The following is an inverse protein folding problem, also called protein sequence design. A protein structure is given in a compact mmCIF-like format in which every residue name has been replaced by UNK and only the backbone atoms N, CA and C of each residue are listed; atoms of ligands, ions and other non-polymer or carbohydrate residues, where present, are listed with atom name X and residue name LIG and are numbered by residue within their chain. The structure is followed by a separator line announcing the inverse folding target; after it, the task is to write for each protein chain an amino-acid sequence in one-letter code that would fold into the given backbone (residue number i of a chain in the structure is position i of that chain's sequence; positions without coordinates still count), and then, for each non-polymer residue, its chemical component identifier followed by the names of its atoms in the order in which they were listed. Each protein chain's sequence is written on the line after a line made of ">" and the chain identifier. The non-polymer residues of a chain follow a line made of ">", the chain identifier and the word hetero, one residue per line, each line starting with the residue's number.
data_IF_907477811550
#
_entry.id   IF_907477811550
#
_cell.length_a   1.000
_cell.length_b   1.000
_cell.length_c   1.000
_cell.angle_alpha   90.00
_cell.angle_beta   90.00
_cell.angle_gamma   90.00
#
_symmetry.space_group_name_H-M   'P 1'
#
loop_
_entity.id
_entity.type
_entity.pdbx_description
1 polymer ?
#
# COMPACT_ATOMS: atom_id res chain seq x y z
N UNK A 1 60.31 -19.03 31.36
CA UNK A 1 59.85 -19.57 30.54
C UNK A 1 57.99 -19.13 30.63
N UNK A 2 57.72 -19.27 31.44
CA UNK A 2 55.92 -18.57 31.21
C UNK A 2 55.76 -17.48 31.14
N UNK A 3 56.81 -16.35 31.70
CA UNK A 3 56.43 -14.93 31.32
C UNK A 3 56.69 -14.67 29.95
N UNK A 4 57.19 -15.16 28.88
CA UNK A 4 57.55 -15.13 27.42
C UNK A 4 56.38 -15.78 27.09
N UNK A 5 55.32 -16.85 27.67
CA UNK A 5 54.23 -17.47 26.61
C UNK A 5 52.94 -16.25 26.55
N UNK A 6 52.99 -15.40 28.22
CA UNK A 6 52.00 -14.23 28.43
C UNK A 6 51.90 -13.42 27.60
N UNK A 7 53.16 -12.94 27.40
CA UNK A 7 53.50 -11.87 26.50
C UNK A 7 53.15 -12.00 25.39
N UNK A 8 53.40 -13.46 24.45
CA UNK A 8 53.23 -13.33 23.21
C UNK A 8 51.51 -13.50 22.76
N UNK A 9 51.22 -13.88 23.70
CA UNK A 9 49.42 -13.99 23.99
C UNK A 9 48.97 -12.65 24.05
N UNK A 10 49.47 -11.99 24.90
CA UNK A 10 48.68 -10.27 24.32
C UNK A 10 49.15 -9.58 23.62
N UNK A 11 50.75 -10.24 22.94
CA UNK A 11 50.61 -9.45 21.39
C UNK A 11 49.59 -9.58 20.21
N UNK A 12 49.11 -10.95 20.52
CA UNK A 12 48.38 -11.72 19.66
C UNK A 12 47.27 -10.57 19.61
N UNK A 13 46.57 -11.09 20.72
CA UNK A 13 45.58 -10.24 21.48
C UNK A 13 45.20 -8.82 20.55
N UNK A 14 46.25 -7.64 21.14
CA UNK A 14 46.29 -6.49 20.57
C UNK A 14 46.06 -6.25 19.37
N UNK A 15 47.07 -7.17 18.45
CA UNK A 15 47.33 -7.45 16.85
C UNK A 15 45.70 -7.70 16.40
N UNK A 16 45.15 -8.67 17.09
CA UNK A 16 43.27 -8.91 16.49
C UNK A 16 42.39 -7.81 17.05
N UNK A 17 42.65 -7.60 17.53
CA UNK A 17 41.87 -6.18 18.24
C UNK A 17 42.15 -4.92 17.23
N UNK A 18 43.67 -4.67 17.04
CA UNK A 18 44.60 -3.97 16.40
C UNK A 18 43.10 -3.81 14.42
N UNK A 19 43.65 -5.37 13.55
CA UNK A 19 42.83 -6.01 12.89
C UNK A 19 41.42 -5.17 12.70
N UNK A 20 40.92 -5.48 13.79
CA UNK A 20 39.11 -5.58 14.15
C UNK A 20 38.61 -4.27 13.79
N UNK A 21 39.83 -3.65 14.87
CA UNK A 21 39.17 -1.60 14.75
C UNK A 21 39.12 -1.22 13.19
N UNK A 22 40.33 -1.90 12.32
CA UNK A 22 40.96 -1.21 11.22
C UNK A 22 39.70 -1.50 10.13
N UNK A 23 39.19 -3.05 10.12
CA UNK A 23 38.17 -3.61 9.46
C UNK A 23 36.92 -2.52 9.69
N UNK A 24 36.75 -2.57 10.71
CA UNK A 24 35.24 -1.80 11.33
C UNK A 24 35.11 -0.41 11.04
N UNK A 25 36.33 0.41 10.92
CA UNK A 25 37.03 1.76 10.36
C UNK A 25 36.42 1.85 8.99
N UNK A 26 37.34 0.45 8.19
CA UNK A 26 37.66 0.76 6.82
C UNK A 26 35.76 0.27 6.34
N UNK A 27 35.02 -0.34 6.80
CA UNK A 27 33.88 -0.97 6.36
C UNK A 27 32.90 0.36 6.78
N UNK A 28 33.07 1.72 7.61
CA UNK A 28 32.17 2.92 8.39
C UNK A 28 32.84 3.38 7.25
N UNK A 29 33.89 3.48 6.66
CA UNK A 29 35.02 4.60 5.37
C UNK A 29 34.54 4.44 4.12
N UNK A 30 33.81 3.32 3.94
CA UNK A 30 33.10 2.20 2.74
C UNK A 30 31.53 2.75 2.74
N UNK A 31 31.02 2.39 3.47
CA UNK A 31 29.74 2.77 3.83
C UNK A 31 29.32 4.74 3.61
N UNK A 32 30.42 5.58 4.46
CA UNK A 32 30.17 7.09 4.15
C UNK A 32 30.59 7.50 2.70
N UNK A 33 31.39 6.70 2.11
CA UNK A 33 31.78 6.72 0.59
C UNK A 33 30.95 6.49 -0.13
N UNK A 34 29.81 4.97 -0.15
CA UNK A 34 28.51 5.10 -1.00
C UNK A 34 27.66 5.97 -0.86
N UNK A 35 27.74 6.99 0.10
CA UNK A 35 26.12 7.65 0.99
C UNK A 35 26.82 9.18 0.26
N UNK A 36 28.24 9.43 -0.16
CA UNK A 36 28.25 10.10 -0.66
C UNK A 36 28.31 10.40 -2.78
N UNK A 37 28.16 9.20 -2.68
CA UNK A 37 28.23 8.84 -4.37
C UNK A 37 26.38 9.36 -4.69
N UNK A 38 26.03 9.09 -3.82
CA UNK A 38 24.05 8.88 -4.06
C UNK A 38 24.14 10.69 -3.99
N UNK A 39 23.26 10.91 -5.60
CA UNK A 39 23.23 12.23 -5.77
C UNK A 39 21.69 12.53 -4.94
N UNK A 40 22.08 13.34 -4.37
CA UNK A 40 20.50 14.56 -3.63
C UNK A 40 19.17 13.93 -4.81
N UNK A 41 18.75 13.54 -4.71
CA UNK A 41 16.99 13.33 -4.82
C UNK A 41 16.29 15.10 -5.29
N UNK A 42 16.23 15.66 -6.08
CA UNK A 42 14.97 16.60 -6.00
C UNK A 42 13.94 16.53 -6.16
N UNK A 43 13.44 16.78 -4.70
CA UNK A 43 11.85 16.92 -4.48
C UNK A 43 11.32 17.90 -4.15
N UNK A 44 11.58 19.07 -4.54
CA UNK A 44 10.73 20.49 -4.51
C UNK A 44 9.55 20.33 -5.39
N UNK A 45 9.28 19.14 -6.44
CA UNK A 45 8.26 18.86 -6.43
C UNK A 45 7.50 18.11 -6.24
N UNK A 46 7.28 17.01 -4.96
CA UNK A 46 7.22 15.96 -4.61
C UNK A 46 6.62 16.12 -3.10
N UNK A 47 5.74 15.63 -2.76
CA UNK A 47 5.01 15.34 -1.84
C UNK A 47 5.62 14.86 -0.17
N UNK A 48 5.27 15.21 0.82
CA UNK A 48 6.45 15.20 1.62
C UNK A 48 5.82 13.35 2.14
N UNK A 49 6.72 12.37 2.06
CA UNK A 49 6.10 10.99 2.53
C UNK A 49 5.89 10.85 3.68
N UNK A 50 4.86 9.33 4.35
CA UNK A 50 5.22 9.23 5.61
C UNK A 50 6.12 9.56 6.55
N UNK A 51 6.04 9.43 7.87
CA UNK A 51 7.05 10.07 8.38
C UNK A 51 8.13 8.50 8.74
N UNK A 52 7.48 7.75 8.69
CA UNK A 52 8.14 5.99 8.60
C UNK A 52 9.36 6.42 7.42
N UNK A 53 8.83 6.71 6.36
CA UNK A 53 9.52 6.69 5.01
C UNK A 53 10.59 7.86 5.59
N UNK A 54 10.28 8.91 5.97
CA UNK A 54 11.02 9.87 6.07
C UNK A 54 12.41 9.13 6.61
N UNK A 55 12.41 8.87 7.61
CA UNK A 55 13.29 8.65 9.02
C UNK A 55 14.06 7.68 8.16
N UNK A 56 13.78 6.57 7.10
CA UNK A 56 14.27 5.46 6.14
C UNK A 56 14.99 5.77 5.04
N UNK A 57 14.63 7.28 4.59
CA UNK A 57 14.72 8.14 3.42
C UNK A 57 16.76 7.70 2.94
N UNK A 58 17.24 7.78 4.11
CA UNK A 58 18.70 7.59 3.64
C UNK A 58 19.01 6.06 3.13
N UNK A 59 18.92 5.44 3.43
CA UNK A 59 18.69 3.90 3.06
C UNK A 59 18.52 3.50 2.18
N UNK A 60 17.44 3.86 2.05
CA UNK A 60 16.12 4.10 0.94
C UNK A 60 16.63 4.47 -0.36
N UNK A 61 17.30 5.76 -0.41
CA UNK A 61 17.65 6.14 -1.24
C UNK A 61 19.32 5.64 -2.15
N UNK A 62 19.73 5.52 -1.27
CA UNK A 62 21.18 4.61 -1.26
C UNK A 62 21.03 3.11 -2.24
N UNK A 63 20.02 2.27 -1.72
CA UNK A 63 19.85 0.94 -1.93
C UNK A 63 18.93 1.21 -3.58
N UNK A 64 18.21 2.00 -3.88
CA UNK A 64 17.87 2.45 -4.93
C UNK A 64 18.40 2.69 -5.88
N UNK A 65 19.22 3.68 -5.71
CA UNK A 65 20.34 4.15 -6.50
C UNK A 65 21.69 2.68 -7.44
N UNK A 66 21.28 2.29 -6.05
CA UNK A 66 22.27 0.82 -6.94
C UNK A 66 21.39 -0.48 -7.72
N UNK A 67 20.16 -0.71 -6.62
CA UNK A 67 18.99 -1.52 -7.70
C UNK A 67 18.93 -1.34 -8.97
N UNK A 68 18.37 0.14 -9.02
CA UNK A 68 18.26 0.84 -9.98
C UNK A 68 17.95 -0.42 -11.55
N UNK A 69 19.78 -0.48 -11.59
CA UNK A 69 20.07 -1.22 -13.06
C UNK A 69 19.46 -2.74 -13.18
N UNK A 70 19.08 -3.19 -12.04
CA UNK A 70 19.09 -4.57 -11.98
C UNK A 70 17.59 -5.06 -11.77
N UNK A 71 16.33 -3.93 -11.46
CA UNK A 71 14.53 -3.37 -11.56
C UNK A 71 14.95 -4.09 -13.09
N UNK A 72 13.86 -5.63 -13.67
CA UNK A 72 13.41 -5.93 -14.68
C UNK A 72 12.43 -4.65 -15.08
N UNK A 73 12.15 -4.18 -16.15
CA UNK A 73 10.98 -3.67 -16.81
C UNK A 73 9.41 -4.47 -16.52
N UNK A 74 9.48 -5.48 -16.49
CA UNK A 74 8.07 -5.91 -16.24
C UNK A 74 7.67 -5.58 -14.48
N UNK A 75 8.83 -5.66 -14.10
CA UNK A 75 9.05 -5.48 -12.21
C UNK A 75 8.15 -3.90 -11.94
N UNK A 76 9.36 -3.30 -13.19
CA UNK A 76 8.91 -1.59 -12.99
C UNK A 76 7.40 -1.21 -13.14
N UNK A 77 7.64 -1.59 -14.30
CA UNK A 77 5.91 -1.04 -15.04
C UNK A 77 4.80 -1.89 -13.94
N UNK A 78 5.04 -2.92 -13.52
CA UNK A 78 3.72 -3.32 -12.07
C UNK A 78 4.02 -2.03 -11.02
N UNK A 79 5.06 -1.97 -10.29
CA UNK A 79 5.09 -0.85 -9.35
C UNK A 79 3.92 0.37 -9.81
N UNK A 80 4.89 0.80 -11.36
CA UNK A 80 4.58 1.63 -11.73
C UNK A 80 3.08 1.93 -11.44
N UNK A 81 2.51 0.80 -12.06
CA UNK A 81 0.67 1.11 -12.07
C UNK A 81 0.50 1.24 -10.86
N UNK A 82 0.75 0.19 -9.83
CA UNK A 82 0.22 0.31 -8.53
C UNK A 82 0.51 1.77 -7.95
N UNK A 83 1.53 2.45 -8.14
CA UNK A 83 1.92 3.88 -7.05
C UNK A 83 0.90 4.86 -7.75
N UNK A 84 0.61 5.20 -9.12
CA UNK A 84 -0.22 5.86 -9.92
C UNK A 84 -1.70 5.66 -9.18
N UNK A 85 -2.08 3.75 -8.97
CA UNK A 85 -3.40 3.99 -8.75
C UNK A 85 -3.44 3.96 -7.12
N UNK A 86 -2.35 4.13 -6.42
CA UNK A 86 -2.48 4.19 -4.69
C UNK A 86 -2.66 5.71 -4.91
N UNK A 87 -2.87 6.52 -5.65
CA UNK A 87 -2.07 7.90 -5.77
C UNK A 87 -1.10 8.49 -5.09
N UNK A 88 -0.14 7.73 -4.72
CA UNK A 88 1.39 8.27 -4.57
C UNK A 88 2.21 8.70 -5.46
N UNK A 89 2.25 8.89 -6.46
CA UNK A 89 3.02 8.96 -8.07
C UNK A 89 3.99 10.37 -7.52
N UNK A 90 3.20 11.29 -7.02
CA UNK A 90 4.17 12.19 -5.89
C UNK A 90 4.89 12.40 -5.23
N UNK A 91 4.82 11.21 -4.82
CA UNK A 91 5.87 10.66 -3.39
C UNK A 91 6.71 9.64 -3.41
N UNK A 92 6.31 8.46 -4.21
CA UNK A 92 7.33 7.58 -4.30
C UNK A 92 7.44 7.13 -6.00
N UNK A 93 8.99 6.71 -6.50
CA UNK A 93 9.13 5.88 -7.83
C UNK A 93 9.26 4.38 -7.76
N UNK A 94 9.13 3.90 -8.59
CA UNK A 94 9.30 2.25 -8.49
C UNK A 94 10.52 1.65 -7.55
N UNK A 95 11.62 2.08 -8.09
CA UNK A 95 12.79 2.21 -7.40
C UNK A 95 12.68 1.86 -5.82
N UNK A 96 12.47 3.18 -5.36
CA UNK A 96 11.78 3.20 -3.97
C UNK A 96 11.44 2.12 -3.64
N UNK A 97 10.07 1.75 -4.17
CA UNK A 97 9.28 0.56 -3.68
C UNK A 97 10.29 -0.74 -3.19
N UNK A 98 10.88 -1.15 -3.98
CA UNK A 98 11.75 -2.16 -4.21
C UNK A 98 13.21 -1.99 -3.34
N UNK A 99 13.27 -0.69 -3.19
CA UNK A 99 14.36 -0.40 -2.23
C UNK A 99 14.03 -0.73 -1.03
N UNK A 100 12.72 -0.23 -0.26
CA UNK A 100 12.34 -0.17 0.82
C UNK A 100 11.58 -1.82 0.79
N UNK A 101 11.31 -2.43 0.23
CA UNK A 101 11.30 -3.92 0.66
C UNK A 101 12.48 -4.85 1.07
N UNK A 102 14.02 -4.30 0.61
CA UNK A 102 14.93 -4.72 1.45
C UNK A 102 15.40 -4.02 2.63
N UNK A 103 15.07 -3.06 2.68
CA UNK A 103 14.93 -2.28 3.97
C UNK A 103 14.09 -2.79 5.26
N UNK A 104 13.06 -2.86 4.85
CA UNK A 104 12.23 -3.50 5.87
C UNK A 104 12.59 -4.73 6.37
N UNK A 105 13.05 -5.81 5.03
CA UNK A 105 13.41 -6.88 5.50
C UNK A 105 14.41 -7.39 6.62
N UNK A 106 15.43 -6.08 6.17
CA UNK A 106 16.85 -6.13 7.29
C UNK A 106 16.10 -5.63 8.24
N UNK A 107 15.09 -4.54 8.78
CA UNK A 107 15.17 -3.90 9.88
C UNK A 107 13.93 -5.36 10.45
N UNK A 108 13.18 -5.18 10.05
CA UNK A 108 11.98 -6.41 10.83
C UNK A 108 13.10 -7.75 11.57
N UNK A 109 13.73 -8.44 10.35
CA UNK A 109 13.77 -9.17 10.46
C UNK A 109 15.47 -8.92 11.57
N UNK A 110 16.12 -7.80 11.67
CA UNK A 110 17.04 -7.79 12.79
C UNK A 110 16.12 -7.85 14.04
N UNK A 111 15.45 -7.11 14.22
CA UNK A 111 14.17 -7.03 15.39
C UNK A 111 13.70 -8.38 16.03
N UNK A 112 13.23 -9.04 15.12
CA UNK A 112 12.70 -9.84 14.91
C UNK A 112 13.78 -11.17 16.04
N UNK A 113 15.28 -11.30 14.97
CA UNK A 113 16.18 -11.72 15.94
C UNK A 113 16.55 -11.58 16.72
N UNK A 114 16.67 -9.99 16.96
CA UNK A 114 16.85 -9.98 18.47
C UNK A 114 15.70 -10.25 19.67
N UNK A 115 14.52 -9.94 19.11
CA UNK A 115 13.61 -11.04 20.08
C UNK A 115 13.73 -11.86 19.98
N UNK A 116 14.12 -12.74 19.49
CA UNK A 116 14.28 -14.29 19.69
C UNK A 116 15.19 -14.69 20.41
N UNK A 117 16.01 -14.00 20.65
CA UNK A 117 17.34 -14.02 21.39
C UNK A 117 16.93 -13.49 23.00
N UNK A 118 16.25 -12.78 22.76
CA UNK A 118 16.03 -12.35 24.46
C UNK A 118 14.52 -13.29 24.84
N UNK A 119 13.78 -14.15 24.03
CA UNK A 119 13.14 -15.17 24.19
C UNK A 119 13.80 -16.94 24.36
N UNK A 120 15.04 -16.79 24.37
CA UNK A 120 15.76 -17.77 24.13
C UNK A 120 15.16 -19.13 23.19
N UNK A 121 14.45 -18.75 22.06
CA UNK A 121 14.39 -18.99 21.14
C UNK A 121 15.29 -19.57 19.94
N UNK A 122 14.91 -20.55 18.81
CA UNK A 122 16.00 -20.81 17.86
C UNK A 122 16.12 -19.82 17.10
N UNK A 123 17.17 -19.09 16.63
CA UNK A 123 17.40 -18.42 15.52
C UNK A 123 17.11 -18.54 14.08
N UNK A 124 16.53 -19.81 13.52
CA UNK A 124 16.04 -19.99 12.13
C UNK A 124 14.99 -19.32 12.17
N UNK A 125 13.89 -19.42 13.13
CA UNK A 125 13.08 -18.23 13.06
C UNK A 125 13.02 -17.35 12.61
N UNK A 126 13.64 -16.55 12.86
CA UNK A 126 14.18 -15.36 12.44
C UNK A 126 14.32 -14.98 10.67
N UNK A 127 14.07 -15.76 10.40
CA UNK A 127 13.70 -16.39 8.46
C UNK A 127 12.04 -15.72 8.38
N UNK A 128 11.44 -15.79 9.45
CA UNK A 128 10.00 -15.96 9.07
C UNK A 128 9.99 -14.17 8.94
N UNK A 129 10.74 -13.37 10.06
CA UNK A 129 10.61 -11.90 10.31
C UNK A 129 11.30 -11.16 8.85
N UNK A 130 12.17 -11.67 8.36
CA UNK A 130 12.68 -11.06 6.97
C UNK A 130 11.85 -11.50 6.13
N UNK A 131 10.54 -12.85 5.77
CA UNK A 131 9.46 -12.90 5.11
C UNK A 131 9.00 -11.37 4.72
N UNK A 132 8.54 -11.91 6.03
CA UNK A 132 7.14 -10.71 7.09
C UNK A 132 7.89 -9.52 6.42
N UNK A 133 9.01 -8.58 6.80
CA UNK A 133 9.55 -7.77 6.32
C UNK A 133 9.72 -7.18 4.92
N UNK A 134 9.99 -7.94 3.70
CA UNK A 134 9.98 -8.15 2.84
C UNK A 134 8.73 -7.72 1.94
N UNK A 135 7.55 -8.77 2.75
CA UNK A 135 6.22 -8.26 2.14
C UNK A 135 5.51 -7.37 2.40
N UNK A 136 5.84 -6.34 3.56
CA UNK A 136 5.09 -5.14 4.62
C UNK A 136 5.16 -4.17 3.55
N UNK A 137 6.14 -3.19 2.33
CA UNK A 137 5.31 -2.26 1.42
C UNK A 137 4.72 -3.13 0.38
N UNK A 138 4.40 -4.13 -0.08
CA UNK A 138 3.93 -4.41 -0.84
C UNK A 138 2.25 -4.30 -0.32
N UNK A 139 2.08 -4.80 0.96
CA UNK A 139 0.39 -4.66 1.73
C UNK A 139 0.44 -3.36 1.62
N UNK A 140 1.45 -2.27 2.18
CA UNK A 140 0.89 -1.35 2.45
C UNK A 140 0.40 -0.14 1.17
N UNK A 141 0.91 -0.34 -0.18
CA UNK A 141 0.81 -0.40 -1.15
C UNK A 141 -0.82 -0.76 -1.77
N UNK A 142 -0.76 -2.04 -1.55
CA UNK A 142 -2.01 -2.89 -1.47
C UNK A 142 -3.43 -1.80 -1.12
N UNK A 143 -3.06 -1.60 0.30
CA UNK A 143 -4.18 -0.85 1.44
C UNK A 143 -3.91 0.43 1.24
N UNK A 144 -3.49 1.25 0.96
CA UNK A 144 -3.13 2.74 0.36
C UNK A 144 -4.00 2.52 -0.91
N UNK A 145 -4.17 1.80 -1.86
CA UNK A 145 -4.59 1.77 -3.12
C UNK A 145 -6.32 1.76 -2.74
N UNK A 146 -6.65 0.60 -2.13
CA UNK A 146 -7.66 -0.10 -1.56
C UNK A 146 -8.55 1.41 -0.53
N UNK A 147 -7.75 1.85 0.53
CA UNK A 147 -8.62 2.89 0.72
C UNK A 147 -8.79 4.28 -0.21
N UNK A 148 -8.10 4.43 -1.19
CA UNK A 148 -8.16 5.39 -2.21
C UNK A 148 -9.33 5.01 -3.04
N UNK A 149 -9.60 3.98 -3.43
CA UNK A 149 -11.01 3.41 -3.87
C UNK A 149 -11.76 3.38 -3.68
N UNK A 150 -11.83 2.96 -2.00
CA UNK A 150 -12.86 3.12 -1.38
C UNK A 150 -13.81 4.60 -1.31
N UNK A 151 -12.42 5.63 -0.94
CA UNK A 151 -12.61 6.80 -0.86
C UNK A 151 -13.58 7.23 -2.17
N UNK A 152 -12.98 6.88 -3.10
CA UNK A 152 -13.77 7.65 -4.69
C UNK A 152 -14.66 6.78 -4.70
N UNK A 153 -15.00 5.36 -4.73
CA UNK A 153 -16.64 4.99 -4.72
C UNK A 153 -17.40 5.78 -4.12
N UNK A 154 -17.25 6.15 -2.84
CA UNK A 154 -17.72 6.53 -1.70
C UNK A 154 -18.45 8.41 -1.89
N UNK A 155 -17.64 8.93 -2.71
CA UNK A 155 -17.81 10.24 -3.12
C UNK A 155 -18.31 10.23 -4.43
N UNK A 156 -18.08 9.19 -5.68
CA UNK A 156 -18.31 9.34 -6.98
C UNK A 156 -19.58 10.05 -7.11
N UNK A 157 -20.51 9.14 -6.60
CA UNK A 157 -22.19 9.90 -6.57
C UNK A 157 -22.60 11.27 -6.75
N UNK A 158 -22.03 11.51 -5.34
CA UNK A 158 -21.83 13.31 -5.75
C UNK A 158 -21.35 14.07 -6.82
N UNK A 159 -20.27 13.27 -7.18
CA UNK A 159 -20.00 14.20 -8.60
C UNK A 159 -20.69 13.97 -9.57
N UNK A 160 -21.24 12.94 -9.83
CA UNK A 160 -21.78 12.53 -11.27
C UNK A 160 -23.47 13.15 -10.61
N UNK A 161 -23.76 13.44 -9.90
CA UNK A 161 -25.47 13.99 -9.28
C UNK A 161 -24.71 15.58 -9.79
N UNK A 162 -23.69 16.06 -9.44
CA UNK A 162 -23.81 17.85 -9.61
C UNK A 162 -22.83 17.85 -11.17
N UNK A 163 -22.39 16.75 -11.59
CA UNK A 163 -21.79 16.79 -13.35
C UNK A 163 -23.04 16.96 -14.09
N UNK A 164 -24.18 15.74 -13.43
CA UNK A 164 -25.72 15.62 -13.97
C UNK A 164 -26.27 16.85 -14.26
N UNK A 165 -26.59 17.71 -13.28
CA UNK A 165 -27.34 18.53 -13.11
C UNK A 165 -27.23 20.16 -13.78
N UNK A 166 -25.38 19.86 -13.47
CA UNK A 166 -25.08 21.38 -14.44
C UNK A 166 -24.82 20.89 -15.86
N UNK A 167 -25.26 19.58 -16.51
CA UNK A 167 -25.23 19.51 -17.60
C UNK A 167 -26.88 19.87 -18.45
N UNK A 168 -27.59 19.34 -17.64
CA UNK A 168 -29.29 19.31 -17.33
C UNK A 168 -29.40 20.89 -17.59
N UNK A 169 -28.79 21.84 -16.77
CA UNK A 169 -28.59 23.19 -16.89
C UNK A 169 -28.54 24.31 -17.85
N UNK A 170 -27.69 23.26 -18.66
CA UNK A 170 -27.14 23.69 -20.25
C UNK A 170 -26.17 24.40 -20.47
N UNK A 171 -24.71 23.24 -19.17
CA UNK A 171 -23.32 23.33 -19.02
C UNK A 171 -22.90 22.49 -20.16
N UNK A 172 -21.88 23.01 -20.92
CA UNK A 172 -20.94 22.00 -21.42
C UNK A 172 -20.42 21.51 -20.51
N UNK A 173 -19.58 19.73 -20.39
CA UNK A 173 -18.91 18.62 -19.64
C UNK A 173 -18.10 19.45 -19.30
N UNK A 174 -16.94 20.50 -19.64
CA UNK A 174 -15.80 21.06 -18.99
C UNK A 174 -16.66 21.92 -17.59
N UNK A 175 -17.28 22.90 -17.95
CA UNK A 175 -18.13 23.57 -17.03
C UNK A 175 -18.75 22.87 -15.94
N UNK A 176 -19.56 21.92 -16.54
CA UNK A 176 -20.19 20.65 -15.51
C UNK A 176 -18.71 20.16 -14.20
N UNK A 177 -17.94 19.95 -15.20
CA UNK A 177 -17.28 19.03 -14.30
C UNK A 177 -15.92 20.12 -13.53
N UNK A 178 -15.94 21.15 -13.66
CA UNK A 178 -15.26 22.69 -13.02
C UNK A 178 -16.20 23.08 -11.95
N UNK A 179 -17.47 22.83 -12.16
CA UNK A 179 -18.51 23.21 -11.40
C UNK A 179 -18.82 21.97 -9.92
N UNK A 180 -18.55 20.76 -10.44
CA UNK A 180 -18.37 19.70 -9.68
C UNK A 180 -17.32 19.47 -8.88
N UNK A 181 -15.83 20.35 -9.24
CA UNK A 181 -14.60 20.39 -8.57
C UNK A 181 -15.07 21.37 -7.39
N UNK A 182 -15.34 22.73 -8.21
CA UNK A 182 -15.48 23.99 -7.05
C UNK A 182 -16.36 23.26 -6.02
N UNK A 183 -17.43 22.71 -5.85
CA UNK A 183 -18.24 22.62 -4.88
C UNK A 183 -18.30 21.06 -4.23
N UNK A 184 -17.29 20.68 -5.03
CA UNK A 184 -17.38 18.92 -4.43
C UNK A 184 -16.37 18.98 -3.47
N UNK A 185 -16.74 18.01 -2.32
CA UNK A 185 -15.71 17.34 -0.88
C UNK A 185 -14.07 17.30 -1.36
N UNK A 186 -13.84 17.35 -0.51
CA UNK A 186 -11.68 17.41 -0.93
C UNK A 186 -11.40 16.08 -1.33
N UNK A 187 -10.99 15.26 -1.69
CA UNK A 187 -10.44 14.15 -1.88
C UNK A 187 -9.90 13.40 -3.05
N UNK A 188 -9.91 12.23 -3.13
CA UNK A 188 -9.28 11.82 -4.75
C UNK A 188 -9.72 12.01 -6.08
N UNK A 189 -11.49 12.41 -5.87
CA UNK A 189 -12.31 12.47 -6.45
C UNK A 189 -12.05 13.51 -7.81
N UNK A 190 -11.91 14.37 -6.39
CA UNK A 190 -12.18 16.03 -6.62
C UNK A 190 -10.16 15.85 -7.36
N UNK A 191 -9.27 15.58 -6.75
CA UNK A 191 -7.59 15.14 -7.77
C UNK A 191 -7.95 14.70 -8.96
N UNK A 192 -8.54 14.14 -9.38
CA UNK A 192 -9.03 13.15 -10.51
C UNK A 192 -9.71 13.87 -11.68
N UNK A 193 -11.03 14.73 -11.30
CA UNK A 193 -11.58 15.33 -12.01
C UNK A 193 -10.39 17.32 -12.42
N UNK A 194 -9.69 17.27 -11.05
CA UNK A 194 -9.00 18.14 -11.70
C UNK A 194 -7.82 18.25 -12.36
N UNK A 195 -7.48 16.66 -12.86
CA UNK A 195 -6.07 16.38 -13.64
C UNK A 195 -6.60 16.51 -15.04
N UNK A 196 -7.97 15.99 -14.84
CA UNK A 196 -8.65 16.02 -16.10
C UNK A 196 -8.85 17.29 -16.84
N UNK A 197 -9.22 18.27 -16.09
CA UNK A 197 -9.63 19.62 -16.75
C UNK A 197 -7.74 20.68 -16.57
N UNK A 198 -7.23 20.28 -16.06
CA UNK A 198 -5.80 20.36 -16.04
C UNK A 198 -4.90 19.82 -17.93
N UNK A 199 -5.63 18.87 -18.11
CA UNK A 199 -4.94 17.83 -18.79
C UNK A 199 -5.85 19.04 -20.15
N UNK A 200 -6.66 18.46 -20.26
CA UNK A 200 -7.55 19.42 -21.04
C UNK A 200 -7.26 21.04 -20.78
N UNK A 201 -6.73 21.56 -20.26
CA UNK A 201 -6.41 23.20 -20.39
C UNK A 201 -5.19 23.04 -21.19
N UNK A 202 -3.95 21.60 -21.27
CA UNK A 202 -2.60 21.69 -21.77
C UNK A 202 -2.85 21.00 -23.03
N UNK A 203 -4.44 20.90 -23.69
CA UNK A 203 -4.23 20.82 -25.25
C UNK A 203 -4.96 19.09 -25.43
N UNK A 204 -4.90 18.45 -24.49
CA UNK A 204 -4.93 16.61 -24.55
C UNK A 204 -6.82 16.99 -24.79
N UNK A 205 -6.72 15.97 -25.80
CA UNK A 205 -8.43 15.74 -26.11
C UNK A 205 -9.16 15.55 -24.45
N UNK A 206 -10.53 15.80 -24.65
CA UNK A 206 -11.62 15.44 -23.66
C UNK A 206 -11.55 13.86 -23.97
N UNK A 207 -11.59 13.11 -24.68
CA UNK A 207 -11.26 11.81 -24.57
C UNK A 207 -10.65 11.11 -24.22
N UNK A 208 -9.28 11.95 -24.50
CA UNK A 208 -8.53 11.02 -23.70
C UNK A 208 -8.02 11.76 -22.30
N UNK A 209 -8.06 12.61 -21.97
CA UNK A 209 -8.19 12.89 -20.53
C UNK A 209 -9.12 12.12 -20.00
N UNK A 210 -10.47 11.54 -19.89
CA UNK A 210 -11.20 10.33 -19.32
C UNK A 210 -10.69 9.53 -19.50
N UNK A 211 -10.08 8.65 -20.72
CA UNK A 211 -9.34 7.95 -20.80
C UNK A 211 -8.06 7.79 -19.63
N UNK A 212 -7.34 8.16 -19.92
CA UNK A 212 -6.09 8.44 -18.78
C UNK A 212 -6.97 8.39 -17.28
N UNK A 213 -7.83 9.24 -17.01
CA UNK A 213 -8.68 9.06 -15.84
C UNK A 213 -8.69 7.60 -15.13
N UNK A 214 -9.52 7.15 -16.09
CA UNK A 214 -9.78 5.60 -16.01
C UNK A 214 -8.92 4.85 -15.76
N UNK A 215 -7.66 4.78 -16.63
CA UNK A 215 -6.60 4.04 -16.15
C UNK A 215 -6.07 4.31 -15.14
N UNK A 216 -5.83 5.65 -14.28
CA UNK A 216 -5.26 5.63 -13.27
C UNK A 216 -6.06 5.17 -12.05
N UNK A 217 -7.48 4.91 -12.29
CA UNK A 217 -8.39 4.18 -10.91
C UNK A 217 -8.61 2.92 -11.95
N UNK A 218 -8.07 2.19 -10.34
CA UNK A 218 -8.57 0.40 -10.07
C UNK A 218 -9.78 -0.09 -10.19
N UNK A 219 -10.70 0.86 -10.61
CA UNK A 219 -12.45 0.49 -10.63
C UNK A 219 -13.18 0.46 -11.51
N UNK A 220 -13.98 -0.51 -12.11
CA UNK A 220 -14.39 -1.25 -12.77
C UNK A 220 -15.56 -0.10 -13.72
N UNK A 221 -16.02 0.19 -12.41
CA UNK A 221 -17.10 1.22 -12.53
C UNK A 221 -16.67 2.68 -13.11
N UNK A 222 -16.05 3.00 -13.13
CA UNK A 222 -15.10 4.38 -13.41
C UNK A 222 -14.70 4.24 -14.85
N UNK A 223 -14.26 3.14 -14.82
CA UNK A 223 -13.75 2.55 -16.25
C UNK A 223 -14.98 2.40 -17.41
N UNK A 224 -16.33 2.42 -16.79
CA UNK A 224 -17.35 1.95 -17.64
C UNK A 224 -17.71 3.62 -17.98
N UNK A 225 -17.96 4.30 -16.57
CA UNK A 225 -18.33 5.80 -16.58
C UNK A 225 -17.14 6.45 -17.71
N UNK A 226 -16.44 6.53 -18.12
CA UNK A 226 -15.23 7.30 -18.69
C UNK A 226 -15.41 6.42 -19.89
N UNK A 227 -15.85 5.25 -20.14
CA UNK A 227 -16.17 4.70 -21.48
C UNK A 227 -17.23 5.27 -22.32
N UNK A 228 -18.12 5.11 -21.34
CA UNK A 228 -19.73 5.80 -21.28
C UNK A 228 -19.74 7.18 -22.14
N UNK A 229 -19.08 8.18 -21.52
CA UNK A 229 -18.44 9.58 -22.04
C UNK A 229 -18.12 9.54 -22.93
N UNK A 230 -16.92 8.83 -23.57
CA UNK A 230 -15.97 8.89 -24.64
C UNK A 230 -17.27 8.54 -25.80
N UNK A 231 -18.07 7.04 -25.77
CA UNK A 231 -18.64 6.91 -26.73
C UNK A 231 -19.94 8.17 -27.07
N UNK A 232 -20.23 8.77 -25.76
CA UNK A 232 -21.46 9.43 -26.12
C UNK A 232 -21.09 10.96 -26.85
N UNK A 233 -19.47 11.13 -26.46
CA UNK A 233 -18.84 12.31 -27.29
C UNK A 233 -19.11 12.07 -28.27
N UNK A 234 -18.53 11.11 -28.48
CA UNK A 234 -17.96 10.45 -30.25
C UNK A 234 -19.18 10.19 -31.41
N UNK A 235 -20.29 10.00 -30.72
CA UNK A 235 -21.61 9.90 -31.14
C UNK A 235 -22.55 11.10 -31.27
N UNK A 236 -21.91 12.18 -30.64
CA UNK A 236 -22.95 13.76 -30.58
C UNK A 236 -23.83 13.47 -29.72
N UNK A 237 -23.77 12.40 -28.66
CA UNK A 237 -25.70 11.97 -27.67
C UNK A 237 -25.26 12.91 -26.59
N UNK A 238 -26.31 13.16 -26.10
CA UNK A 238 -26.97 13.51 -24.80
C UNK A 238 -26.06 13.65 -23.63
N UNK A 239 -25.84 13.92 -23.26
CA UNK A 239 -24.78 13.24 -21.92
C UNK A 239 -25.91 13.22 -21.01
N UNK A 240 -26.49 13.80 -20.51
CA UNK A 240 -27.75 14.11 -19.30
C UNK A 240 -27.81 12.72 -18.82
N UNK A 241 -28.59 11.91 -19.79
CA UNK A 241 -29.49 10.88 -19.68
C UNK A 241 -28.27 9.43 -19.06
N UNK A 242 -27.23 9.49 -19.85
CA UNK A 242 -26.09 8.84 -19.78
C UNK A 242 -25.26 8.78 -18.31
N UNK A 243 -25.72 9.88 -17.80
CA UNK A 243 -24.62 10.37 -16.50
C UNK A 243 -25.78 9.88 -15.47
N UNK A 244 -27.18 10.30 -15.59
CA UNK A 244 -28.10 9.73 -14.64
C UNK A 244 -28.35 8.27 -14.33
N UNK A 245 -28.65 7.60 -15.58
CA UNK A 245 -28.37 6.41 -15.37
C UNK A 245 -27.26 5.76 -14.45
N UNK A 246 -25.84 6.19 -14.87
CA UNK A 246 -24.52 6.13 -13.76
C UNK A 246 -24.55 6.52 -12.86
N UNK A 247 -25.45 7.65 -12.34
CA UNK A 247 -25.64 8.25 -10.90
C UNK A 247 -26.31 7.35 -10.54
N UNK A 248 -27.45 6.64 -10.70
CA UNK A 248 -28.51 5.65 -10.24
C UNK A 248 -28.29 4.26 -9.92
N UNK A 249 -27.20 3.89 -11.07
CA UNK A 249 -26.51 2.38 -10.54
C UNK A 249 -25.60 2.86 -9.48
N UNK A 250 -25.01 3.74 -9.28
CA UNK A 250 -24.08 3.85 -8.19
C UNK A 250 -24.59 4.12 -6.86
N UNK A 251 -25.89 4.17 -6.91
CA UNK A 251 -26.73 4.55 -5.46
C UNK A 251 -27.35 2.99 -5.01
N UNK A 252 -27.69 2.40 -6.51
CA UNK A 252 -27.96 0.87 -6.06
C UNK A 252 -27.23 -0.14 -6.07
N UNK A 253 -26.07 0.21 -6.45
CA UNK A 253 -25.04 -0.19 -5.95
C UNK A 253 -24.37 -0.45 -4.45
N UNK A 254 -24.38 1.34 -4.00
CA UNK A 254 -24.17 1.04 -2.67
C UNK A 254 -25.08 0.55 -1.81
N UNK A 255 -26.16 0.83 -2.23
CA UNK A 255 -27.48 0.18 -1.43
C UNK A 255 -27.43 -1.34 -0.98
N UNK A 256 -26.67 -2.15 -2.38
CA UNK A 256 -27.22 -3.35 -2.12
C UNK A 256 -25.67 -3.93 -1.73
N UNK A 257 -24.64 -3.01 -1.35
CA UNK A 257 -23.59 -3.28 -0.84
C UNK A 257 -24.22 -3.11 0.99
N UNK A 258 -24.16 -2.29 1.19
CA UNK A 258 -24.80 -2.26 2.31
C UNK A 258 -25.80 -3.08 3.00
N UNK A 259 -27.14 -3.69 2.12
CA UNK A 259 -27.71 -5.17 2.25
C UNK A 259 -27.05 -6.11 2.47
N UNK A 260 -26.33 -6.49 1.26
CA UNK A 260 -24.75 -7.22 1.47
C UNK A 260 -24.09 -7.73 3.25
N UNK A 261 -23.58 -6.32 3.62
CA UNK A 261 -23.24 -6.33 4.76
C UNK A 261 -23.61 -6.56 6.21
N UNK A 262 -25.01 -6.03 5.73
CA UNK A 262 -26.00 -6.33 6.93
C UNK A 262 -26.39 -7.89 7.51
N UNK A 263 -26.46 -8.62 6.03
CA UNK A 263 -27.19 -9.97 5.78
C UNK A 263 -25.65 -10.87 6.07
N UNK A 264 -24.93 -10.36 6.21
CA UNK A 264 -23.49 -11.15 6.66
C UNK A 264 -23.40 -10.88 7.75
N UNK A 265 -24.07 -10.16 8.56
CA UNK A 265 -23.58 -9.80 9.97
C UNK A 265 -24.25 -11.01 11.27
N UNK A 266 -25.37 -11.62 11.02
CA UNK A 266 -25.98 -12.48 11.27
C UNK A 266 -24.94 -13.64 11.06
N UNK A 267 -24.08 -13.83 10.34
CA UNK A 267 -23.49 -14.71 9.83
C UNK A 267 -21.91 -15.42 10.42
N UNK A 268 -21.92 -13.59 10.53
CA UNK A 268 -20.57 -14.03 11.19
C UNK A 268 -20.28 -13.81 12.82
N UNK A 269 -21.36 -13.43 13.44
CA UNK A 269 -21.92 -13.67 15.10
C UNK A 269 -22.06 -15.24 15.31
N UNK A 270 -22.63 -15.86 14.37
CA UNK A 270 -22.67 -17.08 14.68
C UNK A 270 -21.05 -18.25 14.53
N UNK A 271 -20.24 -17.49 14.03
CA UNK A 271 -18.97 -18.59 14.20
C UNK A 271 -18.11 -18.19 15.50
N UNK A 272 -18.24 -17.41 16.03
CA UNK A 272 -17.74 -17.00 17.81
C UNK A 272 -18.96 -17.59 18.63
N UNK A 273 -20.42 -18.07 18.13
CA UNK A 273 -21.12 -18.45 18.89
C UNK A 273 -20.96 -20.26 19.05
N UNK A 274 -20.64 -20.96 17.39
CA UNK A 274 -19.87 -22.12 17.87
C UNK A 274 -19.04 -22.13 18.27
N UNK A 275 -17.97 -21.72 18.03
CA UNK A 275 -16.43 -21.77 18.30
C UNK A 275 -16.48 -22.07 20.00
N UNK A 276 -17.10 -21.16 20.58
CA UNK A 276 -17.08 -20.84 22.39
C UNK A 276 -18.28 -21.93 22.86
N UNK A 277 -19.38 -21.88 22.09
CA UNK A 277 -20.49 -22.79 23.19
C UNK A 277 -20.11 -24.30 22.58
N UNK A 278 -19.85 -24.62 21.25
CA UNK A 278 -19.48 -26.03 21.00
C UNK A 278 -18.75 -26.85 21.66
N UNK A 279 -17.15 -26.43 22.16
CA UNK A 279 -16.61 -26.46 23.34
C UNK A 279 -17.28 -26.77 24.31
N UNK A 280 -17.74 -25.66 25.18
CA UNK A 280 -17.82 -25.96 26.26
C UNK A 280 -19.09 -26.66 26.51
N UNK A 281 -19.94 -27.06 25.95
CA UNK A 281 -21.25 -27.97 25.80
C UNK A 281 -20.52 -29.26 25.60
N UNK A 282 -19.27 -29.77 25.19
CA UNK A 282 -18.72 -30.88 24.85
C UNK A 282 -17.79 -31.45 26.38
N UNK A 283 -17.24 -29.97 27.25
CA UNK A 283 -16.77 -30.01 28.74
C UNK A 283 -17.76 -30.25 29.59
N UNK A 284 -18.85 -29.72 29.46
CA UNK A 284 -19.75 -29.80 30.69
C UNK A 284 -20.40 -31.19 30.58
N UNK A 285 -20.74 -31.70 28.91
CA UNK A 285 -21.40 -33.54 28.92
C UNK A 285 -19.93 -34.46 29.23
N UNK A 286 -19.43 -34.41 28.66
CA UNK A 286 -18.24 -35.20 28.26
C UNK A 286 -17.27 -35.59 29.96
N UNK A 287 -17.25 -34.18 31.21
CA UNK A 287 -16.87 -34.20 32.01
C UNK A 287 -17.20 -35.25 32.78
N UNK A 288 -18.93 -35.09 33.26
CA UNK A 288 -19.74 -36.51 33.84
C UNK A 288 -19.32 -37.93 33.57
N UNK A 289 -19.57 -38.06 32.02
CA UNK A 289 -18.73 -39.36 31.57
C UNK A 289 -17.70 -39.95 31.68
N UNK A 290 -16.55 -38.55 31.64
CA UNK A 290 -15.23 -39.38 31.75
C UNK A 290 -15.30 -40.03 33.45
N UNK A 291 -16.13 -38.81 34.34
CA UNK A 291 -16.02 -39.60 35.44
C UNK A 291 -16.57 -41.06 36.32
N UNK A 292 -17.83 -41.16 35.49
CA UNK A 292 -18.57 -42.55 35.19
C UNK A 292 -17.30 -43.54 34.89
N UNK A 293 -16.93 -43.33 33.47
CA UNK A 293 -15.86 -44.10 33.16
C UNK A 293 -14.58 -44.83 34.02
N UNK A 294 -14.15 -43.70 34.61
CA UNK A 294 -12.82 -43.91 35.18
C UNK A 294 -13.12 -44.83 36.42
N UNK A 295 -14.61 -44.11 37.42
CA UNK A 295 -15.28 -45.52 38.22
C UNK A 295 -15.70 -46.86 37.67
N UNK A 296 -15.60 -46.59 36.78
CA UNK A 296 -16.08 -48.77 36.30
C UNK A 296 -14.94 -49.19 35.61
N UNK A 297 -13.42 -48.67 35.90
CA UNK A 297 -12.58 -49.62 35.95
C UNK A 297 -11.48 -49.17 36.59
N UNK A 298 -11.58 -48.89 37.61
CA UNK A 298 -11.38 -49.35 39.48
C UNK A 298 -12.22 -49.94 40.02
#
# INVERSE_FOLDING_TARGET
>A
MFSESYMSIDIIIYLLIALLTILIVGALWYVFFIILRVPEENREYLDNPPVFYRLMSLPINVIAFYITPLINETTFNKYEKNIVQAGVEYQFRPKHIVASKIVSSVIVGFLFAVLLVFADQSLYLAFLGFLLGYKYPDLWLKETKKKRNNSISKNMPFFLDMITLSIESGLNLNGAIKQAVQKGPAGPVRSEFEKVLRDIKTGVSRAEAMRKMGQRIDDQSIKSLTSSIIQAEKMGMNLGPILRNQAEQRRIERFQKAEKMAMEAPVKLLFPLVAFIFPCTFIVIGFPVYIMMKDAFQ
#
